data_IF_749418572666
#
_entry.id   IF_749418572666
#
_cell.length_a   1.000
_cell.length_b   1.000
_cell.length_c   1.000
_cell.angle_alpha   90.00
_cell.angle_beta   90.00
_cell.angle_gamma   90.00
#
_symmetry.space_group_name_H-M   'P 1'
#
loop_
_entity.id
_entity.type
_entity.pdbx_description
1 polymer ?
#
# COMPACT_ATOMS: atom_id res chain seq x y z
N UNK A 1 -23.58 -10.07 20.74
CA UNK A 1 -22.18 -10.47 19.96
C UNK A 1 -21.11 -10.42 20.96
N UNK A 2 -20.22 -11.56 21.12
CA UNK A 2 -19.36 -11.97 21.90
C UNK A 2 -18.02 -11.12 21.76
N UNK A 3 -17.24 -10.83 22.69
CA UNK A 3 -15.98 -10.67 22.58
C UNK A 3 -14.82 -11.18 21.43
N UNK A 4 -15.14 -12.63 21.52
CA UNK A 4 -14.59 -13.48 20.28
C UNK A 4 -15.24 -12.87 18.92
N UNK A 5 -16.54 -12.81 18.88
CA UNK A 5 -16.82 -12.22 17.85
C UNK A 5 -16.43 -11.03 16.75
N UNK A 6 -16.05 -10.08 17.89
CA UNK A 6 -15.59 -8.52 17.47
C UNK A 6 -14.19 -9.13 17.37
N UNK A 7 -13.51 -10.05 18.28
CA UNK A 7 -12.15 -9.35 17.76
C UNK A 7 -11.64 -10.45 16.27
N UNK A 8 -12.78 -11.73 15.95
CA UNK A 8 -12.67 -12.29 14.49
C UNK A 8 -12.94 -11.17 13.68
N UNK A 9 -13.94 -10.27 13.95
CA UNK A 9 -14.14 -9.30 12.90
C UNK A 9 -13.07 -7.97 12.31
N UNK A 10 -12.86 -7.92 13.59
CA UNK A 10 -11.38 -7.05 13.55
C UNK A 10 -10.11 -7.70 12.71
N UNK A 11 -9.87 -9.11 13.22
CA UNK A 11 -9.14 -9.81 12.28
C UNK A 11 -9.11 -10.11 10.57
N UNK A 12 -10.30 -10.05 10.66
CA UNK A 12 -11.01 -10.01 8.83
C UNK A 12 -10.96 -8.42 8.41
N UNK A 13 -11.11 -7.91 9.21
CA UNK A 13 -10.78 -6.33 8.56
C UNK A 13 -9.83 -5.99 8.38
N UNK A 14 -8.39 -6.52 9.36
CA UNK A 14 -6.75 -6.33 9.16
C UNK A 14 -6.56 -7.19 7.61
N UNK A 15 -7.06 -8.21 7.30
CA UNK A 15 -6.64 -8.70 6.56
C UNK A 15 -7.38 -7.98 4.74
N UNK A 16 -8.19 -7.26 5.00
CA UNK A 16 -8.58 -6.54 3.81
C UNK A 16 -8.19 -5.62 3.29
N UNK A 17 -7.04 -5.19 4.02
CA UNK A 17 -6.64 -4.03 3.77
C UNK A 17 -5.49 -4.11 2.93
N UNK A 18 -5.10 -3.68 1.54
CA UNK A 18 -4.49 -3.82 0.57
C UNK A 18 -2.97 -3.60 0.25
N UNK A 19 -2.37 -4.05 1.04
CA UNK A 19 -0.91 -3.91 1.70
C UNK A 19 -0.06 -4.59 0.34
N UNK A 20 -0.69 -5.35 -0.49
CA UNK A 20 0.43 -6.15 -1.13
C UNK A 20 0.04 -5.66 -2.79
N UNK A 21 -0.58 -4.61 -2.46
CA UNK A 21 -1.39 -4.15 -4.19
C UNK A 21 -0.05 -3.08 -4.42
N UNK A 22 0.54 -2.72 -3.14
CA UNK A 22 1.39 -1.38 -3.94
C UNK A 22 2.82 -1.61 -4.57
N UNK A 23 2.77 -2.81 -3.97
CA UNK A 23 4.62 -3.61 -4.65
C UNK A 23 4.22 -3.48 -6.03
N UNK A 24 3.00 -4.40 -6.14
CA UNK A 24 2.53 -4.51 -7.87
C UNK A 24 2.76 -2.96 -8.39
N UNK A 25 1.65 -2.15 -7.78
CA UNK A 25 2.14 -0.87 -8.64
C UNK A 25 2.96 -0.42 -8.82
N UNK A 26 3.92 -0.19 -7.94
CA UNK A 26 5.56 0.90 -7.96
C UNK A 26 6.22 -0.28 -8.96
N UNK A 27 5.99 -1.78 -9.49
CA UNK A 27 6.28 -2.31 -10.32
C UNK A 27 5.83 -2.08 -12.01
N UNK A 28 4.25 -1.57 -11.61
CA UNK A 28 3.96 -1.27 -13.12
C UNK A 28 4.62 0.45 -13.06
N UNK A 29 4.65 0.97 -12.84
CA UNK A 29 5.08 2.31 -12.26
C UNK A 29 6.45 2.73 -13.07
N UNK A 30 7.17 1.31 -12.00
CA UNK A 30 8.59 1.35 -12.91
C UNK A 30 8.68 0.89 -14.71
N UNK A 31 8.10 0.37 -15.12
CA UNK A 31 7.71 -0.87 -16.18
C UNK A 31 7.18 0.47 -17.24
N UNK A 32 6.53 1.23 -16.87
CA UNK A 32 6.03 2.73 -17.83
C UNK A 32 6.73 3.77 -17.95
N UNK A 33 7.88 3.72 -16.68
CA UNK A 33 8.85 4.52 -17.03
C UNK A 33 9.81 4.34 -17.80
N UNK A 34 10.24 2.95 -18.00
CA UNK A 34 11.25 2.39 -18.87
C UNK A 34 10.72 2.33 -20.03
N UNK A 35 9.45 2.09 -20.84
CA UNK A 35 8.75 2.26 -21.82
C UNK A 35 8.80 3.74 -21.92
N UNK A 36 8.82 4.50 -21.34
CA UNK A 36 8.62 5.91 -21.56
C UNK A 36 9.79 6.32 -22.07
N UNK A 37 10.64 6.08 -21.37
CA UNK A 37 12.35 6.39 -22.19
C UNK A 37 12.77 5.34 -23.61
N UNK A 38 12.14 4.29 -23.49
CA UNK A 38 12.38 3.58 -24.93
C UNK A 38 12.09 4.63 -25.75
N UNK A 39 10.62 4.98 -25.91
CA UNK A 39 9.70 5.73 -26.92
C UNK A 39 10.32 7.06 -27.02
N UNK A 40 10.97 7.88 -26.16
CA UNK A 40 10.70 9.54 -26.08
C UNK A 40 12.27 9.89 -26.03
N UNK A 41 13.28 8.59 -26.02
CA UNK A 41 14.94 9.07 -25.55
C UNK A 41 15.10 9.70 -24.31
N UNK A 42 16.36 10.57 -24.50
CA UNK A 42 16.80 11.41 -23.25
C UNK A 42 16.23 12.41 -23.72
N UNK A 43 14.99 12.49 -23.67
CA UNK A 43 14.03 14.31 -24.09
C UNK A 43 13.37 15.03 -22.87
N UNK A 44 13.61 15.91 -22.51
CA UNK A 44 12.73 16.89 -21.31
C UNK A 44 11.98 16.24 -20.74
N UNK A 45 10.59 15.92 -22.34
CA UNK A 45 9.38 15.48 -21.84
C UNK A 45 9.44 14.09 -21.03
N UNK A 46 10.13 13.14 -21.44
CA UNK A 46 10.67 12.05 -20.58
C UNK A 46 11.17 11.95 -19.46
N UNK A 47 12.19 12.85 -18.97
CA UNK A 47 12.30 13.44 -17.37
C UNK A 47 11.23 13.79 -16.86
N UNK A 48 10.25 14.91 -17.21
CA UNK A 48 9.00 15.15 -16.84
C UNK A 48 8.78 13.61 -16.25
N UNK A 49 7.99 13.10 -17.72
CA UNK A 49 7.30 11.78 -16.73
C UNK A 49 7.95 11.01 -15.75
N UNK A 50 9.14 10.65 -16.29
CA UNK A 50 10.41 10.20 -14.73
C UNK A 50 10.27 10.74 -13.34
N UNK A 51 9.97 12.02 -13.46
CA UNK A 51 9.36 12.63 -12.21
C UNK A 51 8.05 12.79 -12.05
N UNK A 52 7.17 12.71 -12.18
CA UNK A 52 5.59 12.40 -12.61
C UNK A 52 5.76 11.11 -11.75
N UNK A 53 6.44 9.82 -12.09
CA UNK A 53 6.13 8.42 -12.04
C UNK A 53 6.94 8.27 -10.30
N UNK A 54 7.96 9.03 -10.74
CA UNK A 54 8.78 8.66 -9.05
C UNK A 54 7.88 9.58 -7.96
N UNK A 55 7.49 10.54 -8.35
CA UNK A 55 6.53 11.15 -7.44
C UNK A 55 5.43 9.87 -6.83
N UNK A 56 4.24 9.60 -7.62
CA UNK A 56 3.69 8.64 -8.02
C UNK A 56 4.26 7.09 -6.72
N UNK A 57 5.52 7.07 -7.14
CA UNK A 57 5.33 5.88 -6.20
C UNK A 57 5.70 6.27 -5.20
N UNK A 58 6.57 7.17 -3.91
CA UNK A 58 6.70 7.40 -2.98
C UNK A 58 5.23 8.08 -2.47
N UNK A 59 4.39 8.44 -3.00
CA UNK A 59 2.99 8.62 -2.51
C UNK A 59 2.71 6.83 -2.62
N UNK A 60 2.91 6.00 -3.25
CA UNK A 60 2.54 4.28 -3.14
C UNK A 60 2.83 4.22 -2.26
N UNK A 61 4.35 4.70 -1.92
CA UNK A 61 5.25 3.58 -0.59
C UNK A 61 4.51 4.40 1.02
N UNK A 62 4.17 5.28 0.69
CA UNK A 62 3.79 6.17 1.59
C UNK A 62 2.12 5.68 2.28
N UNK A 63 1.68 5.41 1.21
CA UNK A 63 0.32 5.00 1.42
C UNK A 63 0.45 3.45 1.93
N UNK A 64 1.48 2.93 1.51
CA UNK A 64 1.62 1.44 1.49
C UNK A 64 1.98 1.14 3.22
N UNK A 65 2.91 2.17 4.02
CA UNK A 65 3.60 2.11 5.48
C UNK A 65 2.13 2.60 6.38
N UNK A 66 0.96 3.28 5.40
CA UNK A 66 0.53 3.79 6.61
C UNK A 66 -0.86 2.47 6.25
N UNK A 67 -1.08 1.95 5.72
CA UNK A 67 -2.14 0.19 5.13
C UNK A 67 -1.52 -0.27 6.32
N UNK A 68 -0.11 -0.92 6.72
CA UNK A 68 0.52 -1.30 6.99
C UNK A 68 0.62 -1.31 8.75
N UNK A 69 0.56 -0.21 8.66
CA UNK A 69 0.11 0.57 10.09
C UNK A 69 -1.22 0.78 10.59
N UNK A 70 -2.23 0.52 9.85
CA UNK A 70 -3.32 0.71 10.07
C UNK A 70 -3.93 -0.85 10.97
N UNK A 71 -3.32 -1.82 9.75
CA UNK A 71 -3.31 -3.33 9.70
C UNK A 71 -3.00 -3.63 11.44
N UNK A 72 -1.79 -3.30 11.49
CA UNK A 72 -1.13 -3.37 12.89
C UNK A 72 -2.18 -3.22 13.81
N UNK A 73 -2.68 -1.77 13.45
CA UNK A 73 -3.51 -1.51 14.84
C UNK A 73 -5.09 -1.82 14.70
N UNK A 74 -5.42 -2.43 13.80
CA UNK A 74 -6.95 -3.30 13.96
C UNK A 74 -6.42 -4.90 14.75
N UNK A 75 -5.48 -5.62 14.29
CA UNK A 75 -4.82 -6.83 14.74
C UNK A 75 -4.21 -6.03 16.40
N UNK A 76 -3.92 -5.08 17.05
CA UNK A 76 -3.48 -4.96 18.30
C UNK A 76 -4.74 -4.61 18.82
N UNK A 77 -5.66 -3.78 18.41
CA UNK A 77 -7.08 -3.67 18.64
C UNK A 77 -8.14 -4.99 19.32
N UNK A 78 -8.01 -6.31 18.12
CA UNK A 78 -8.28 -7.34 18.05
C UNK A 78 -7.67 -8.01 19.26
N UNK A 79 -6.46 -8.49 19.55
CA UNK A 79 -5.98 -9.31 20.56
C UNK A 79 -6.30 -8.45 21.68
N UNK A 80 -6.40 -7.36 22.15
CA UNK A 80 -7.04 -6.80 23.20
C UNK A 80 -8.13 -7.03 23.89
N UNK A 81 -8.77 -7.19 22.64
CA UNK A 81 -10.68 -7.56 23.26
C UNK A 81 -10.35 -9.15 23.37
N UNK A 82 -9.47 -10.04 22.79
CA UNK A 82 -9.54 -11.12 23.20
C UNK A 82 -8.79 -11.34 24.71
N UNK A 83 -7.80 -10.58 25.49
CA UNK A 83 -7.12 -10.40 26.26
C UNK A 83 -8.38 -9.76 27.15
N UNK A 84 -8.73 -9.24 27.06
CA UNK A 84 -9.98 -8.35 28.25
C UNK A 84 -11.14 -9.11 28.45
N UNK A 85 -11.29 -10.08 28.20
CA UNK A 85 -12.76 -10.97 27.97
C UNK A 85 -12.71 -12.09 28.67
#
# INVERSE_FOLDING_TARGET
MSIQDQAQQLAGLADRLPTGGIQQLNNELQQIGQQVSSLLGQTQSANAVHSILSQAQNVANDLGQLLEQARTEITNAAHHHLSAG
#
